data_IF_473663248237
#
_entry.id   IF_473663248237
#
_cell.length_a   1.000
_cell.length_b   1.000
_cell.length_c   1.000
_cell.angle_alpha   90.00
_cell.angle_beta   90.00
_cell.angle_gamma   90.00
#
_symmetry.space_group_name_H-M   'P 1'
#
loop_
_entity.id
_entity.type
_entity.pdbx_description
1 polymer ?
#
# COMPACT_ATOMS: atom_id res chain seq x y z
N UNK A 1 -18.41 9.98 -11.09
CA UNK A 1 -17.01 10.58 -11.98
C UNK A 1 -16.72 9.64 -13.01
N UNK A 2 -16.98 10.37 -14.23
CA UNK A 2 -17.01 9.62 -15.63
C UNK A 2 -16.09 9.25 -16.62
N UNK A 3 -14.53 9.66 -16.11
CA UNK A 3 -13.79 9.99 -17.14
C UNK A 3 -12.83 9.99 -15.89
N UNK A 4 -11.66 9.70 -16.39
CA UNK A 4 -9.90 10.42 -15.83
C UNK A 4 -10.09 12.41 -15.70
N UNK A 5 -9.13 12.41 -14.53
CA UNK A 5 -9.21 14.01 -14.53
C UNK A 5 -7.33 14.23 -14.67
N UNK A 6 -6.80 14.78 -15.39
CA UNK A 6 -5.44 15.32 -15.23
C UNK A 6 -5.48 16.19 -14.40
N UNK A 7 -4.66 15.66 -13.55
CA UNK A 7 -3.94 16.74 -12.70
C UNK A 7 -2.58 17.52 -12.80
N UNK A 8 -1.50 16.83 -13.25
CA UNK A 8 -0.13 16.82 -14.12
C UNK A 8 0.02 16.62 -15.29
N UNK A 9 0.10 17.11 -16.53
CA UNK A 9 -0.26 16.51 -17.77
C UNK A 9 1.06 15.80 -18.26
N UNK A 10 1.24 14.48 -18.44
CA UNK A 10 2.11 13.61 -19.12
C UNK A 10 2.71 12.88 -17.13
N UNK A 11 2.18 13.26 -16.36
CA UNK A 11 3.34 13.05 -14.99
C UNK A 11 1.44 12.21 -13.89
N UNK A 12 0.84 12.88 -14.15
CA UNK A 12 -0.22 12.28 -12.87
C UNK A 12 -1.82 12.59 -13.17
N UNK A 13 -2.30 11.74 -13.13
CA UNK A 13 -3.89 11.91 -12.82
C UNK A 13 -4.83 10.90 -12.02
N UNK A 14 -6.13 11.86 -11.45
CA UNK A 14 -6.96 10.65 -11.12
C UNK A 14 -7.61 9.72 -11.75
N UNK A 15 -7.81 8.58 -11.68
CA UNK A 15 -8.29 7.63 -12.39
C UNK A 15 -9.60 7.09 -11.15
N UNK A 16 -10.45 6.01 -11.86
CA UNK A 16 -11.81 5.53 -11.05
C UNK A 16 -11.66 4.01 -11.37
N UNK A 17 -10.50 3.29 -10.83
CA UNK A 17 -10.35 1.87 -11.67
C UNK A 17 -10.90 0.82 -10.26
N UNK A 18 -11.69 0.05 -10.91
CA UNK A 18 -12.11 -1.02 -9.80
C UNK A 18 -10.89 -2.69 -9.88
N UNK A 19 -9.76 -2.49 -8.76
CA UNK A 19 -9.38 -3.61 -9.13
C UNK A 19 -9.68 -5.02 -8.45
N UNK A 20 -9.62 -6.20 -9.27
CA UNK A 20 -10.12 -7.14 -8.15
C UNK A 20 -8.81 -8.13 -8.01
N UNK A 21 -7.96 -7.40 -8.44
CA UNK A 21 -6.71 -8.50 -7.99
C UNK A 21 -5.91 -7.72 -6.99
N UNK A 22 -4.32 -8.53 -6.06
CA UNK A 22 -3.73 -7.83 -5.85
C UNK A 22 -2.61 -7.17 -6.48
N UNK A 23 -1.47 -6.35 -5.75
CA UNK A 23 -0.24 -6.33 -6.48
C UNK A 23 0.01 -7.48 -8.13
N UNK A 24 0.37 -6.30 -8.73
CA UNK A 24 0.80 -7.40 -10.49
C UNK A 24 -0.85 -8.25 -10.42
N UNK A 25 -2.16 -7.79 -10.34
CA UNK A 25 -3.35 -8.67 -10.63
C UNK A 25 -2.77 -9.70 -10.43
N UNK A 26 -2.41 -10.80 -9.08
CA UNK A 26 -2.50 -11.97 -8.52
C UNK A 26 -3.87 -12.21 -7.95
N UNK A 27 -4.23 -12.97 -8.54
CA UNK A 27 -5.84 -13.51 -7.72
C UNK A 27 -6.58 -12.91 -8.40
N UNK A 28 -6.34 -12.28 -9.45
CA UNK A 28 -7.78 -11.44 -10.49
C UNK A 28 -9.07 -12.33 -10.10
N UNK A 29 -9.92 -11.65 -9.79
CA UNK A 29 -11.46 -12.12 -10.19
C UNK A 29 -11.68 -12.86 -8.57
N UNK A 30 -10.88 -13.28 -7.78
CA UNK A 30 -11.30 -13.99 -6.63
C UNK A 30 -10.92 -13.22 -5.07
N UNK A 31 -12.20 -11.99 -5.58
CA UNK A 31 -11.92 -10.98 -4.04
C UNK A 31 -12.68 -11.96 -2.86
N UNK A 32 -13.13 -13.17 -2.66
CA UNK A 32 -13.57 -13.60 -1.48
C UNK A 32 -12.00 -14.42 -0.98
N UNK A 33 -11.04 -14.88 -1.76
CA UNK A 33 -10.08 -14.89 -1.23
C UNK A 33 -8.81 -13.71 -0.49
N UNK A 34 -9.05 -12.81 -1.40
CA UNK A 34 -8.13 -11.87 -1.13
C UNK A 34 -8.77 -11.19 0.08
N UNK A 35 -10.21 -10.47 0.10
CA UNK A 35 -10.50 -10.66 1.61
C UNK A 35 -10.24 -11.02 2.38
N UNK A 36 -10.52 -13.05 2.35
CA UNK A 36 -10.21 -13.98 3.53
C UNK A 36 -8.19 -13.82 3.85
N UNK A 37 -7.69 -13.16 2.59
CA UNK A 37 -6.31 -13.10 2.97
C UNK A 37 -6.16 -12.12 3.48
N UNK A 38 -6.58 -10.72 3.32
CA UNK A 38 -6.52 -9.16 4.46
C UNK A 38 -7.19 -9.65 5.55
N UNK A 39 -8.61 -10.08 6.39
CA UNK A 39 -9.01 -10.28 7.56
C UNK A 39 -7.80 -10.83 8.28
N UNK A 40 -7.24 -12.15 7.54
CA UNK A 40 -6.56 -13.07 8.09
C UNK A 40 -5.34 -12.62 8.77
N UNK A 41 -4.82 -11.46 7.73
CA UNK A 41 -3.41 -10.35 8.25
C UNK A 41 -3.82 -9.56 9.32
N UNK A 42 -4.93 -8.87 8.94
CA UNK A 42 -4.99 -7.73 10.16
C UNK A 42 -5.30 -8.65 11.51
N UNK A 43 -6.28 -9.99 11.60
CA UNK A 43 -5.85 -10.73 12.62
C UNK A 43 -4.41 -10.82 13.07
N UNK A 44 -3.58 -11.43 12.54
CA UNK A 44 -2.56 -11.78 12.36
C UNK A 44 -1.60 -10.62 13.49
N UNK A 45 -1.56 -9.22 12.36
CA UNK A 45 -0.84 -8.32 12.91
C UNK A 45 -1.59 -8.07 14.36
N UNK A 46 -2.42 -7.93 14.54
CA UNK A 46 -3.00 -7.46 16.10
C UNK A 46 -2.88 -8.71 17.10
N UNK A 47 -2.93 -9.67 16.26
CA UNK A 47 -2.21 -10.75 17.87
C UNK A 47 -0.86 -10.65 18.00
N UNK A 48 -0.09 -10.88 16.85
CA UNK A 48 1.62 -10.40 17.06
C UNK A 48 1.88 -8.71 17.40
N UNK A 49 0.90 -7.85 17.25
CA UNK A 49 1.71 -6.31 17.69
C UNK A 49 2.60 -5.94 18.86
N UNK A 50 2.80 -6.98 19.41
CA UNK A 50 3.75 -6.58 20.55
C UNK A 50 5.06 -6.81 19.78
N UNK A 51 5.24 -7.57 18.72
CA UNK A 51 6.59 -7.11 17.97
C UNK A 51 6.79 -6.00 17.46
N UNK A 52 6.30 -5.40 17.48
CA UNK A 52 6.25 -4.01 16.34
C UNK A 52 6.80 -3.25 17.38
N UNK A 53 7.21 -3.24 18.63
CA UNK A 53 7.51 -2.29 19.75
C UNK A 53 6.51 -1.04 19.43
N UNK A 54 5.47 -1.48 20.29
CA UNK A 54 4.38 -0.41 19.93
C UNK A 54 4.09 0.67 21.11
N UNK A 55 4.58 0.05 21.97
CA UNK A 55 5.64 1.32 22.78
C UNK A 55 6.22 2.67 22.56
N UNK A 56 6.50 2.93 21.43
CA UNK A 56 7.72 3.75 20.70
C UNK A 56 6.62 4.02 19.18
N UNK A 57 6.73 5.41 18.84
CA UNK A 57 6.36 6.21 18.13
C UNK A 57 6.25 5.70 17.11
N UNK A 58 7.38 5.46 16.28
CA UNK A 58 7.53 4.89 15.06
C UNK A 58 6.94 3.41 14.52
N UNK A 59 7.11 2.58 15.84
CA UNK A 59 6.22 1.17 15.94
C UNK A 59 4.54 1.31 15.91
N UNK A 60 4.25 2.24 16.58
CA UNK A 60 2.84 2.57 17.02
C UNK A 60 2.62 2.86 15.51
N UNK A 61 3.02 4.07 14.80
CA UNK A 61 3.04 4.75 13.75
C UNK A 61 2.68 3.55 12.42
N UNK A 62 4.10 2.75 12.18
CA UNK A 62 3.86 2.07 11.43
C UNK A 62 2.73 0.83 11.24
N UNK A 63 2.70 0.44 12.90
CA UNK A 63 1.25 -0.50 12.97
C UNK A 63 -0.06 0.42 12.48
N UNK A 64 -0.01 1.75 12.94
CA UNK A 64 -1.44 1.85 12.42
C UNK A 64 -1.75 1.84 11.00
N UNK A 65 -0.65 2.70 10.61
CA UNK A 65 -0.69 2.92 8.71
C UNK A 65 -0.63 1.54 7.96
N UNK A 66 -0.61 0.31 8.54
CA UNK A 66 -0.59 -1.12 7.73
C UNK A 66 -1.97 -1.57 8.27
N UNK A 67 -2.37 -1.66 9.70
CA UNK A 67 -3.84 -1.77 9.84
C UNK A 67 -4.71 -1.15 9.50
N UNK A 68 -4.72 0.13 9.11
CA UNK A 68 -5.26 1.22 8.74
C UNK A 68 -6.00 1.29 6.81
N UNK A 69 -4.22 0.76 6.27
CA UNK A 69 -4.65 0.46 4.60
C UNK A 69 -5.04 -0.87 4.42
N UNK A 70 -4.86 -1.98 4.91
CA UNK A 70 -5.77 -3.42 4.97
C UNK A 70 -7.28 -3.35 5.34
N UNK A 71 -7.20 -2.65 6.30
CA UNK A 71 -8.70 -2.39 6.75
C UNK A 71 -9.61 -1.54 5.87
N UNK A 72 -8.93 0.01 5.44
CA UNK A 72 -9.46 0.47 4.35
C UNK A 72 -9.66 -0.29 2.62
N UNK A 73 -8.81 -1.34 2.19
CA UNK A 73 -9.08 -1.98 1.31
C UNK A 73 -9.69 -3.51 1.40
N UNK A 74 -9.50 -3.71 2.58
CA UNK A 74 -10.57 -5.06 2.84
C UNK A 74 -12.44 -4.62 2.92
N UNK A 75 -12.34 -3.63 3.30
CA UNK A 75 -13.63 -2.50 3.38
C UNK A 75 -14.13 -2.67 2.17
N UNK A 76 -13.25 -2.20 1.17
CA UNK A 76 -13.54 -2.00 -0.63
C UNK A 76 -14.53 -3.24 -0.78
N UNK A 77 -13.57 -4.25 -0.87
CA UNK A 77 -13.65 -5.49 -1.00
C UNK A 77 -15.22 -6.27 -0.82
N UNK A 78 -15.40 -5.48 0.62
CA UNK A 78 -16.19 -6.64 1.41
C UNK A 78 -17.86 -5.70 0.53
N UNK A 79 -17.61 -3.99 0.71
CA UNK A 79 -18.93 -3.30 0.45
C UNK A 79 -18.95 -2.94 -1.82
N UNK A 80 -18.02 -3.01 -2.14
CA UNK A 80 -18.19 -2.89 -3.62
C UNK A 80 -17.26 -4.15 -4.60
N UNK A 81 -16.61 -5.25 -3.87
CA UNK A 81 -16.17 -6.40 -4.86
C UNK A 81 -14.87 -6.18 -5.03
N UNK A 82 -14.46 -5.33 -4.99
CA UNK A 82 -13.16 -5.16 -5.60
C UNK A 82 -12.62 -3.65 -5.02
N UNK A 83 -11.29 -3.26 -5.36
CA UNK A 83 -9.95 -1.97 -4.50
C UNK A 83 -10.36 -1.25 -5.32
N UNK A 84 -10.49 0.47 -4.92
CA UNK A 84 -11.03 1.45 -5.59
C UNK A 84 -9.42 1.57 -6.21
N UNK A 85 -8.47 2.36 -6.97
CA UNK A 85 -7.62 2.52 -7.51
C UNK A 85 -7.80 4.09 -8.07
N UNK A 86 -7.05 4.65 -7.84
CA UNK A 86 -7.11 6.32 -8.31
C UNK A 86 -6.29 7.49 -8.44
N UNK A 87 -5.20 6.78 -8.10
CA UNK A 87 -3.45 7.54 -8.19
C UNK A 87 -3.54 6.78 -9.21
N UNK A 88 -2.99 7.32 -10.18
CA UNK A 88 -2.03 6.73 -11.59
C UNK A 88 -0.98 7.75 -11.93
N UNK A 89 0.10 7.70 -11.71
CA UNK A 89 1.43 7.97 -12.05
C UNK A 89 2.10 7.62 -13.52
N UNK A 90 1.75 8.44 -14.41
CA UNK A 90 2.77 7.78 -15.72
C UNK A 90 3.63 8.95 -16.30
N UNK A 91 4.32 8.53 -17.42
CA UNK A 91 5.48 9.09 -18.02
C UNK A 91 4.56 9.00 -19.72
N UNK A 92 4.59 10.18 -20.39
CA UNK A 92 4.74 10.10 -22.29
C UNK A 92 6.30 9.78 -22.29
N UNK A 93 6.09 8.81 -23.29
CA UNK A 93 6.92 8.04 -24.04
C UNK A 93 7.48 9.19 -25.17
N UNK A 94 8.60 9.50 -25.13
CA UNK A 94 8.61 10.68 -26.25
C UNK A 94 8.96 9.45 -27.87
N UNK A 95 8.43 10.27 -28.63
CA UNK A 95 8.44 9.32 -30.32
C UNK A 95 7.21 8.48 -30.45
N UNK A 96 6.50 8.70 -29.53
CA UNK A 96 4.85 7.45 -30.03
C UNK A 96 4.48 8.61 -30.36
N UNK A 97 3.62 8.54 -31.43
CA UNK A 97 1.96 9.44 -31.22
C UNK A 97 1.52 8.56 -30.15
N UNK A 98 1.09 10.74 -29.70
CA UNK A 98 -0.04 10.63 -28.90
C UNK A 98 -1.54 9.39 -29.17
N UNK A 99 -1.84 8.96 -27.90
CA UNK A 99 -3.22 8.29 -28.37
C UNK A 99 -2.83 6.71 -28.81
N UNK A 100 -1.84 6.73 -28.70
CA UNK A 100 -1.13 4.97 -29.58
C UNK A 100 -1.57 4.07 -27.74
N UNK A 101 -1.54 2.61 -27.87
CA UNK A 101 -1.57 2.24 -26.58
C UNK A 101 -0.15 1.76 -25.73
N UNK A 102 0.48 2.55 -26.37
CA UNK A 102 1.95 2.76 -25.95
C UNK A 102 2.41 4.12 -25.63
N UNK A 103 2.06 5.51 -25.66
CA UNK A 103 2.06 6.30 -25.65
C UNK A 103 2.65 7.10 -24.12
N UNK A 104 2.25 5.83 -23.28
CA UNK A 104 2.42 5.77 -21.72
C UNK A 104 2.78 4.95 -21.04
N UNK A 105 3.98 5.26 -20.29
CA UNK A 105 4.92 4.52 -19.46
C UNK A 105 4.12 4.59 -17.78
N UNK A 106 2.79 3.65 -17.29
CA UNK A 106 2.47 4.01 -16.07
C UNK A 106 3.32 3.03 -14.79
N UNK A 107 2.84 3.63 -13.68
CA UNK A 107 3.36 2.68 -12.59
C UNK A 107 1.89 2.41 -12.34
N UNK A 108 1.46 0.73 -11.75
CA UNK A 108 0.53 0.31 -11.63
C UNK A 108 -0.55 1.38 -10.58
N UNK A 109 -1.71 1.78 -11.11
CA UNK A 109 -2.51 2.67 -10.23
C UNK A 109 -2.45 2.20 -8.49
N UNK A 110 -2.95 2.90 -7.94
CA UNK A 110 -2.76 2.46 -6.25
C UNK A 110 -3.83 3.72 -5.53
N UNK A 111 -3.92 3.26 -4.43
CA UNK A 111 -4.98 3.92 -3.44
C UNK A 111 -4.30 4.51 -2.26
N UNK A 112 -4.68 5.24 -1.40
CA UNK A 112 -4.05 5.60 0.15
C UNK A 112 -4.12 4.62 1.22
N UNK A 113 -4.48 3.65 0.61
CA UNK A 113 -4.49 2.24 1.80
C UNK A 113 -3.03 1.65 1.15
N UNK A 114 -2.84 1.70 -0.05
CA UNK A 114 -1.40 1.02 -0.42
C UNK A 114 -0.83 2.09 0.13
N UNK A 115 -0.82 2.81 0.02
CA UNK A 115 0.21 4.18 0.04
C UNK A 115 0.75 4.04 1.62
N UNK A 116 -0.27 3.54 2.71
CA UNK A 116 -0.52 3.34 3.95
C UNK A 116 0.38 2.12 4.60
N UNK A 117 -0.15 1.42 3.41
CA UNK A 117 0.69 -0.55 3.83
C UNK A 117 2.29 0.11 3.87
N UNK A 118 2.25 0.70 2.24
CA UNK A 118 4.13 0.93 1.89
C UNK A 118 4.72 1.62 2.92
N UNK A 119 3.56 2.63 3.34
CA UNK A 119 5.07 3.78 4.07
C UNK A 119 5.31 2.98 5.68
N UNK A 120 4.02 1.75 6.11
CA UNK A 120 4.21 1.43 7.67
C UNK A 120 4.93 0.64 7.04
N UNK A 121 4.84 -0.20 5.89
CA UNK A 121 6.00 -1.43 5.93
C UNK A 121 8.04 -0.73 5.37
N UNK A 122 7.79 0.55 4.84
CA UNK A 122 9.40 1.19 4.92
C UNK A 122 9.70 1.56 6.07
N UNK A 123 8.65 2.10 7.12
CA UNK A 123 9.23 2.31 8.41
C UNK A 123 9.55 1.28 9.28
N UNK A 124 8.98 0.44 9.29
CA UNK A 124 9.31 -1.34 9.93
C UNK A 124 11.01 -1.53 9.63
N UNK A 125 11.02 -1.10 8.15
CA UNK A 125 12.26 -1.85 7.66
C UNK A 125 13.19 -1.06 8.03
N UNK A 126 13.42 0.14 8.43
CA UNK A 126 13.45 1.63 8.26
C UNK A 126 14.31 1.18 10.38
N UNK A 127 13.51 0.78 10.63
CA UNK A 127 13.54 0.67 12.16
C UNK A 127 14.24 -0.61 12.29
N UNK A 128 14.19 -2.13 11.77
CA UNK A 128 14.65 -3.44 11.95
C UNK A 128 16.53 -3.22 11.47
N UNK A 129 17.19 -1.86 10.32
CA UNK A 129 18.05 -2.02 9.62
C UNK A 129 18.74 -1.20 10.38
N UNK A 130 18.60 -0.42 11.54
CA UNK A 130 19.01 0.32 13.13
C UNK A 130 19.67 -0.48 13.77
N UNK A 131 20.97 -0.41 13.50
CA UNK A 131 21.78 -1.38 14.79
C UNK A 131 21.22 -0.80 16.24
N UNK A 132 21.19 -2.64 16.71
CA UNK A 132 20.08 -2.48 18.15
C UNK A 132 21.51 -1.61 18.96
N UNK A 133 21.06 -0.87 19.50
CA UNK A 133 21.95 0.12 20.72
C UNK A 133 22.42 -1.01 21.60
N UNK A 134 23.37 -1.36 21.50
CA UNK A 134 24.28 -2.13 22.84
C UNK A 134 24.24 -1.19 23.96
N UNK A 135 23.22 -2.00 25.23
CA UNK A 135 23.27 -1.23 26.17
C UNK A 135 24.70 -1.37 26.93
N UNK A 136 25.51 -0.27 27.11
CA UNK A 136 27.10 -0.92 27.98
C UNK A 136 26.95 -1.63 28.80
N UNK A 137 27.68 -2.76 29.21
CA UNK A 137 27.57 -3.70 30.04
C UNK A 137 27.49 -2.89 31.58
N UNK A 138 26.49 -3.02 32.24
CA UNK A 138 26.80 -2.81 33.58
C UNK A 138 28.15 -3.39 34.25
N UNK A 139 28.91 -2.23 34.15
CA UNK A 139 30.31 -2.33 35.23
C UNK A 139 30.20 -2.74 36.32
N UNK A 140 30.73 -4.34 36.71
CA UNK A 140 30.99 -5.26 37.85
C UNK A 140 31.89 -4.91 37.93
N UNK A 141 31.81 -3.82 39.49
CA UNK A 141 32.10 -3.36 40.67
C UNK A 141 32.48 -4.48 42.09
#
# INVERSE_FOLDING_TARGET
FNGDRMVIPGFFRLVYWGNTGAAWSLFHGNNAILATLAAASLAALVWKRQHFEPHRLPGWLALGFILGGISGNLLDRVRVRHVIDFLFFYVERRGVPPGSADAEAGFPAFNIADTAICAGVALLLFMSLRPAQTQPEPLRA
#
